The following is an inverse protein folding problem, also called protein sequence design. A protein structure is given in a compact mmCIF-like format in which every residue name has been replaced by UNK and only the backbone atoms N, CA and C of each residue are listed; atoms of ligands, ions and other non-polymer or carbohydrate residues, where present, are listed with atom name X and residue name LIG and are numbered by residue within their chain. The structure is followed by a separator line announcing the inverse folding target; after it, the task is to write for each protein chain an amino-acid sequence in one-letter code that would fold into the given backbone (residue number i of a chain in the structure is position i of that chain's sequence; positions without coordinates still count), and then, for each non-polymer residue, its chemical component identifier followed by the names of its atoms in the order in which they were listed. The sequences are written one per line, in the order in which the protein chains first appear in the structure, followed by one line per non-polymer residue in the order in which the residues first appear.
data_IF_036129594474
#
_entry.id   IF_036129594474
#
_cell.length_a   1.000
_cell.length_b   1.000
_cell.length_c   1.000
_cell.angle_alpha   90.00
_cell.angle_beta   90.00
_cell.angle_gamma   90.00
#
_symmetry.space_group_name_H-M   'P 1'
#
loop_
_entity.id
_entity.type
_entity.pdbx_description
1 polymer ?
#
# COMPACT_ATOMS: atom_id res chain seq x y z
N UNK A 1 -21.11 -27.66 -32.98
CA UNK A 1 -20.94 -26.06 -33.56
C UNK A 1 -21.82 -25.06 -32.78
N UNK A 2 -22.72 -25.88 -31.77
CA UNK A 2 -23.86 -25.48 -31.06
C UNK A 2 -22.91 -24.38 -29.43
N UNK A 3 -21.72 -25.02 -29.50
CA UNK A 3 -21.17 -24.39 -28.39
C UNK A 3 -20.23 -22.88 -28.59
N UNK A 4 -20.17 -22.67 -29.81
CA UNK A 4 -19.60 -21.77 -30.41
C UNK A 4 -19.93 -20.44 -30.26
N UNK A 5 -21.51 -20.29 -30.39
CA UNK A 5 -22.67 -19.15 -30.07
C UNK A 5 -22.21 -18.76 -28.71
N UNK A 6 -22.27 -19.83 -28.00
CA UNK A 6 -21.95 -19.58 -26.52
C UNK A 6 -20.89 -19.28 -26.05
N UNK A 7 -19.64 -19.19 -26.19
CA UNK A 7 -18.91 -18.88 -26.09
C UNK A 7 -18.39 -16.97 -26.35
N UNK A 8 -18.94 -17.20 -27.63
CA UNK A 8 -19.39 -15.63 -28.55
C UNK A 8 -20.32 -14.81 -28.20
N UNK A 9 -21.11 -14.95 -27.23
CA UNK A 9 -22.23 -14.50 -26.36
C UNK A 9 -21.47 -14.05 -25.28
N UNK A 10 -20.57 -15.22 -24.49
CA UNK A 10 -19.79 -14.30 -23.35
C UNK A 10 -18.65 -13.57 -23.22
N UNK A 11 -17.87 -13.48 -24.32
CA UNK A 11 -17.09 -12.22 -24.88
C UNK A 11 -17.47 -11.02 -25.13
N UNK A 12 -18.89 -11.14 -25.72
CA UNK A 12 -19.49 -9.28 -25.52
C UNK A 12 -19.64 -9.09 -24.53
N UNK A 13 -19.64 -10.08 -23.31
CA UNK A 13 -20.56 -9.23 -21.77
C UNK A 13 -19.17 -9.05 -21.19
N UNK A 14 -17.55 -9.36 -20.92
CA UNK A 14 -16.79 -9.17 -20.82
C UNK A 14 -15.73 -7.94 -21.23
N UNK A 15 -16.02 -7.13 -21.78
CA UNK A 15 -15.83 -6.11 -22.75
C UNK A 15 -16.01 -4.65 -21.90
N UNK A 16 -16.94 -4.52 -20.57
CA UNK A 16 -17.44 -3.16 -19.91
C UNK A 16 -17.20 -3.38 -18.19
N UNK A 17 -15.81 -4.38 -18.17
CA UNK A 17 -15.64 -3.78 -16.92
C UNK A 17 -14.74 -2.58 -16.59
N UNK A 18 -15.23 -1.47 -16.55
CA UNK A 18 -14.58 -0.03 -15.89
C UNK A 18 -14.35 -0.01 -14.30
N UNK A 19 -12.77 -0.80 -14.12
CA UNK A 19 -12.43 -0.82 -12.65
C UNK A 19 -11.73 0.53 -12.30
N UNK A 20 -12.52 2.00 -11.99
CA UNK A 20 -12.55 2.71 -11.60
C UNK A 20 -11.57 2.83 -10.02
N UNK A 21 -10.51 3.62 -10.25
CA UNK A 21 -9.58 2.95 -9.23
C UNK A 21 -9.53 4.68 -8.55
N UNK A 22 -9.64 4.34 -7.77
CA UNK A 22 -9.98 6.31 -6.99
C UNK A 22 -8.84 5.82 -6.07
N UNK A 23 -7.79 6.66 -6.40
CA UNK A 23 -6.71 6.79 -4.81
C UNK A 23 -7.04 7.64 -3.91
N UNK A 24 -6.22 7.03 -2.30
CA UNK A 24 -6.50 8.10 -1.22
C UNK A 24 -5.50 9.04 -1.31
N UNK A 25 -5.98 10.24 -1.52
CA UNK A 25 -5.73 11.71 -0.82
C UNK A 25 -4.65 11.58 0.44
N UNK A 26 -3.80 12.53 0.82
CA UNK A 26 -3.33 12.48 1.66
C UNK A 26 -3.84 12.86 2.74
N UNK A 27 -4.45 13.75 2.52
CA UNK A 27 -5.79 14.01 3.71
C UNK A 27 -6.42 13.17 4.45
N UNK A 28 -7.24 12.10 3.36
CA UNK A 28 -7.77 11.08 3.44
C UNK A 28 -7.13 9.52 4.12
N UNK A 29 -5.39 9.53 3.86
CA UNK A 29 -4.40 8.76 4.80
C UNK A 29 -4.80 9.47 6.23
N UNK A 30 -4.32 10.27 6.50
CA UNK A 30 -4.12 10.82 7.69
C UNK A 30 -5.48 10.59 8.21
N UNK A 31 -6.81 10.72 8.36
CA UNK A 31 -8.10 10.54 8.61
C UNK A 31 -7.89 8.99 8.78
N UNK A 32 -7.73 8.38 8.02
CA UNK A 32 -8.43 7.02 8.02
C UNK A 32 -7.13 5.83 8.66
N UNK A 33 -6.13 6.38 8.54
CA UNK A 33 -4.57 5.30 9.42
C UNK A 33 -5.32 5.73 10.60
N UNK A 34 -5.29 4.36 11.31
CA UNK A 34 -4.75 4.32 12.61
C UNK A 34 -3.34 4.57 13.26
N UNK A 35 -2.49 3.96 12.45
CA UNK A 35 -0.91 4.36 13.33
C UNK A 35 -0.70 4.92 11.79
N UNK A 36 0.42 6.50 12.04
CA UNK A 36 1.40 7.11 10.93
C UNK A 36 2.53 7.31 11.61
N UNK A 37 3.73 6.98 11.35
CA UNK A 37 5.15 6.96 11.75
C UNK A 37 5.99 6.61 10.79
N UNK A 38 7.30 7.42 11.08
CA UNK A 38 8.71 6.74 10.33
C UNK A 38 9.02 5.93 10.92
N UNK A 39 9.38 4.81 9.96
CA UNK A 39 10.41 3.49 9.99
C UNK A 39 11.40 2.89 9.12
N UNK A 40 11.78 2.27 9.52
CA UNK A 40 13.00 1.25 8.90
C UNK A 40 12.91 0.08 8.73
N UNK A 41 12.89 -0.32 7.73
CA UNK A 41 12.99 -2.11 7.37
C UNK A 41 13.87 -2.18 7.86
N UNK A 42 13.74 -3.13 8.94
CA UNK A 42 14.92 -4.00 9.50
C UNK A 42 15.10 -5.18 8.89
N UNK A 43 14.20 -6.39 8.36
CA UNK A 43 14.14 -7.19 7.54
C UNK A 43 12.58 -7.65 6.75
N UNK A 44 13.26 -8.48 5.86
CA UNK A 44 11.50 -8.60 5.18
C UNK A 44 11.43 -10.70 5.32
N UNK A 45 10.05 -10.50 5.49
CA UNK A 45 9.77 -11.82 5.34
C UNK A 45 8.50 -12.44 4.84
N UNK A 46 8.71 -13.13 3.96
CA UNK A 46 7.77 -13.50 2.78
C UNK A 46 6.97 -12.15 2.54
N UNK A 47 5.28 -12.50 2.97
CA UNK A 47 4.61 -11.58 2.80
C UNK A 47 4.99 -10.45 3.87
N UNK A 48 5.87 -10.10 4.68
CA UNK A 48 5.66 -9.27 5.95
C UNK A 48 7.08 -8.61 5.75
N UNK A 49 6.83 -7.18 6.01
CA UNK A 49 8.19 -6.60 6.58
C UNK A 49 8.44 -6.40 7.79
N UNK A 50 9.61 -6.47 8.53
CA UNK A 50 9.28 -5.81 9.72
C UNK A 50 9.82 -4.32 10.29
N UNK A 51 9.47 -3.58 10.67
CA UNK A 51 9.96 -2.13 10.97
C UNK A 51 9.95 -2.05 11.96
N UNK A 52 11.31 -1.00 12.63
CA UNK A 52 11.64 -0.48 13.28
C UNK A 52 11.37 1.36 13.59
N UNK A 53 9.87 1.52 13.71
CA UNK A 53 9.53 2.52 14.07
C UNK A 53 10.58 3.84 15.21
N UNK A 54 11.38 4.70 14.35
CA UNK A 54 11.98 5.83 15.09
C UNK A 54 11.01 7.06 15.43
N UNK A 55 10.30 7.06 15.19
CA UNK A 55 9.04 8.24 15.12
C UNK A 55 7.57 7.85 14.95
N UNK A 56 6.60 8.31 15.84
CA UNK A 56 5.34 8.15 15.94
C UNK A 56 4.36 9.07 16.02
N UNK A 57 3.74 9.77 14.37
CA UNK A 57 3.11 11.13 14.51
C UNK A 57 1.27 10.68 15.03
N UNK A 58 0.62 9.56 14.87
CA UNK A 58 -1.10 8.86 15.14
C UNK A 58 -0.28 7.46 15.62
N UNK A 59 -1.80 7.45 16.74
CA UNK A 59 -1.38 6.10 17.36
C UNK A 59 -0.59 5.92 18.37
N UNK A 60 -1.05 4.87 19.02
CA UNK A 60 -0.05 4.22 20.03
C UNK A 60 0.43 2.67 19.52
N UNK A 61 1.99 2.52 20.16
CA UNK A 61 2.83 1.41 19.87
C UNK A 61 3.33 0.49 21.37
N UNK A 62 3.10 -0.28 21.31
CA UNK A 62 3.39 -0.94 22.74
C UNK A 62 4.58 -1.99 22.58
N UNK A 63 5.38 -2.05 21.32
CA UNK A 63 6.80 -1.84 20.66
C UNK A 63 6.82 -1.40 19.57
N UNK A 64 8.45 -0.82 19.22
CA UNK A 64 8.57 0.26 18.27
C UNK A 64 8.81 -0.86 16.85
N UNK A 65 8.98 -2.45 17.19
CA UNK A 65 8.93 -3.07 16.08
C UNK A 65 7.64 -3.68 15.65
N UNK A 66 7.24 -3.34 14.77
CA UNK A 66 5.93 -3.85 13.91
C UNK A 66 6.33 -4.96 13.09
N UNK A 67 4.98 -6.07 12.57
CA UNK A 67 5.27 -6.66 11.32
C UNK A 67 4.05 -6.25 10.47
N UNK A 68 4.46 -6.10 9.26
CA UNK A 68 3.19 -5.43 8.70
C UNK A 68 3.39 -5.58 7.47
N UNK A 69 2.31 -6.23 6.64
CA UNK A 69 1.47 -6.78 5.67
C UNK A 69 2.37 -5.72 4.29
N UNK A 70 3.30 -6.43 3.35
CA UNK A 70 3.88 -5.67 2.28
C UNK A 70 3.25 -5.58 1.45
N UNK A 71 2.62 -4.33 1.10
CA UNK A 71 2.24 -4.26 -0.62
C UNK A 71 2.92 -5.24 -1.40
N UNK A 72 2.11 -5.59 -2.72
CA UNK A 72 2.68 -6.38 -3.52
C UNK A 72 2.27 -5.31 -4.96
N UNK A 73 3.16 -5.61 -5.94
CA UNK A 73 2.69 -5.05 -7.28
C UNK A 73 1.76 -6.09 -8.33
N UNK A 74 1.10 -4.76 -8.92
CA UNK A 74 -0.31 -5.73 -9.81
C UNK A 74 -0.33 -4.94 -10.83
N UNK A 75 -1.11 -5.17 -11.84
CA UNK A 75 -1.23 -4.20 -12.68
C UNK A 75 -1.24 -3.07 -12.84
N UNK A 76 -1.95 -2.58 -12.10
CA UNK A 76 -2.29 -0.97 -12.06
C UNK A 76 -1.77 -0.07 -10.86
N UNK A 77 -0.68 -1.16 -9.91
CA UNK A 77 -0.01 -0.12 -9.12
C UNK A 77 1.03 -0.92 -8.99
N UNK A 78 2.77 -0.07 -8.25
CA UNK A 78 3.50 -1.05 -8.15
C UNK A 78 4.38 0.26 -7.14
N UNK A 79 5.08 -0.36 -6.30
CA UNK A 79 5.74 0.29 -5.35
C UNK A 79 7.13 1.38 -6.37
N UNK A 80 7.48 2.28 -5.34
CA UNK A 80 8.58 3.22 -6.12
C UNK A 80 9.77 2.73 -5.96
N UNK A 81 10.07 1.07 -5.39
CA UNK A 81 11.42 0.29 -5.44
C UNK A 81 10.74 -1.04 -4.33
N UNK A 82 12.02 -2.18 -5.00
CA UNK A 82 12.17 -3.35 -4.59
C UNK A 82 12.23 -3.49 -2.72
N UNK A 83 11.38 -3.73 -1.99
CA UNK A 83 11.71 -4.05 -0.77
C UNK A 83 13.21 -3.85 -0.30
N UNK A 84 14.02 -3.37 0.45
CA UNK A 84 15.57 -3.54 1.03
C UNK A 84 15.33 -3.24 2.77
N UNK A 85 15.89 -3.81 3.36
CA UNK A 85 16.60 -3.15 4.37
C UNK A 85 17.43 -2.23 4.44
N UNK A 86 16.56 -1.19 5.83
CA UNK A 86 17.24 0.06 5.75
C UNK A 86 16.47 1.41 5.12
N UNK A 87 15.74 0.75 4.40
CA UNK A 87 14.65 1.88 3.74
C UNK A 87 13.86 2.41 4.94
N UNK A 88 14.32 3.95 5.02
CA UNK A 88 13.07 4.73 5.72
C UNK A 88 12.03 5.30 5.03
N UNK A 89 11.06 5.16 5.79
CA UNK A 89 9.58 5.16 4.80
C UNK A 89 8.24 6.17 5.94
N UNK A 90 7.52 7.01 5.94
CA UNK A 90 6.81 7.37 6.59
C UNK A 90 5.74 6.15 6.36
N UNK A 91 5.13 5.53 7.07
CA UNK A 91 3.80 4.59 6.86
C UNK A 91 2.67 5.25 7.56
N UNK A 92 1.69 5.24 6.91
CA UNK A 92 0.38 5.39 7.00
C UNK A 92 -0.45 3.61 7.24
N UNK A 93 -0.73 3.27 8.31
CA UNK A 93 -1.11 1.80 8.45
C UNK A 93 -2.83 1.96 8.93
N UNK A 94 -3.38 0.97 8.66
CA UNK A 94 -4.71 0.08 9.51
C UNK A 94 -4.27 -1.12 9.48
N UNK A 95 -5.23 -1.32 10.85
CA UNK A 95 -5.17 -2.74 11.21
C UNK A 95 -6.20 -3.50 10.95
N UNK A 96 -6.35 -4.66 10.65
CA UNK A 96 -7.05 -5.58 10.00
C UNK A 96 -7.90 -5.64 11.40
N UNK A 97 -9.54 -6.65 11.68
CA UNK A 97 -9.69 -7.28 12.25
C UNK A 97 -9.22 -8.28 13.32
N UNK A 98 -8.54 -9.14 12.38
CA UNK A 98 -7.11 -10.21 12.99
C UNK A 98 -5.82 -9.01 13.68
N UNK A 99 -6.16 -8.05 13.53
CA UNK A 99 -5.04 -7.33 13.82
C UNK A 99 -3.42 -7.02 13.48
N UNK A 100 -3.50 -7.27 12.09
CA UNK A 100 -2.27 -7.09 11.27
C UNK A 100 -2.60 -5.57 10.86
N UNK A 101 -1.59 -5.31 10.76
CA UNK A 101 -1.09 -4.02 10.62
C UNK A 101 -0.61 -4.06 8.91
N UNK A 102 -1.51 -3.06 7.82
CA UNK A 102 -1.25 -3.11 6.69
C UNK A 102 -0.70 -1.71 6.16
N UNK A 103 -0.05 -1.72 4.93
CA UNK A 103 0.26 -0.26 4.46
C UNK A 103 -1.14 0.25 3.79
N UNK A 104 -2.26 1.21 4.56
CA UNK A 104 -2.94 1.90 3.70
C UNK A 104 -3.29 1.96 2.20
N UNK A 105 -4.16 1.77 1.54
CA UNK A 105 -3.98 2.35 -0.08
C UNK A 105 -3.92 1.46 -0.93
N UNK A 106 -4.44 0.88 -1.84
CA UNK A 106 -4.65 -0.30 -2.13
C UNK A 106 -3.45 -0.37 -3.57
N UNK A 107 -3.04 1.36 -3.73
CA UNK A 107 -2.13 1.45 -4.96
C UNK A 107 -0.50 1.84 -4.08
N UNK A 108 -0.90 1.58 -2.55
CA UNK A 108 0.20 1.56 -2.22
C UNK A 108 0.77 3.25 -1.71
N UNK A 109 -0.11 3.74 -1.43
CA UNK A 109 -0.46 5.58 -1.37
C UNK A 109 0.46 5.60 0.17
N UNK A 110 -0.29 4.60 1.02
CA UNK A 110 0.18 4.55 2.49
C UNK A 110 1.59 4.64 2.89
N UNK A 111 3.09 4.46 1.69
CA UNK A 111 3.67 4.62 1.84
C UNK A 111 4.67 5.51 1.42
N UNK A 112 5.45 6.35 2.39
CA UNK A 112 6.23 7.42 1.43
C UNK A 112 7.38 7.46 1.27
N UNK A 113 8.53 7.24 0.59
CA UNK A 113 10.12 6.95 0.70
C UNK A 113 10.32 8.45 1.56
N UNK A 114 11.77 8.18 2.36
CA UNK A 114 12.32 9.26 2.91
C UNK A 114 13.65 8.62 2.19
N UNK A 115 14.28 9.74 1.41
CA UNK A 115 15.59 9.95 0.69
C UNK A 115 16.23 11.35 0.88
N UNK A 116 17.43 11.20 1.55
CA UNK A 116 17.99 12.29 1.68
C UNK A 116 17.18 13.19 2.51
N UNK A 117 16.53 12.88 3.40
CA UNK A 117 16.04 13.35 4.71
C UNK A 117 14.63 14.31 3.81
N UNK A 118 14.13 13.78 2.62
CA UNK A 118 13.06 14.82 2.29
C UNK A 118 11.68 13.44 2.10
N UNK A 119 10.73 13.48 2.34
CA UNK A 119 9.84 12.35 1.83
C UNK A 119 9.04 12.88 0.55
N UNK A 120 9.04 11.83 0.13
CA UNK A 120 8.37 11.47 -1.62
C UNK A 120 7.16 11.19 -1.69
N UNK A 121 6.15 11.79 -2.41
CA UNK A 121 4.68 11.57 -2.46
C UNK A 121 4.55 11.53 -4.04
N UNK A 122 4.10 10.44 -4.53
CA UNK A 122 3.54 10.45 -6.03
C UNK A 122 2.42 11.06 -6.07
N UNK A 123 2.53 12.15 -6.87
CA UNK A 123 1.18 12.68 -7.37
C UNK A 123 0.73 12.02 -8.38
N UNK A 124 -0.65 11.49 -8.43
CA UNK A 124 -1.76 10.76 -9.45
C UNK A 124 -1.88 12.15 -10.62
N UNK A 125 -1.64 13.09 -10.00
CA UNK A 125 -2.72 14.27 -10.33
C UNK A 125 -0.75 14.99 -11.52
N UNK A 126 -0.41 14.74 -12.69
CA UNK A 126 0.12 15.91 -13.25
C UNK A 126 -0.74 16.47 -13.97
N UNK A 127 -0.73 17.74 -13.42
CA UNK A 127 -1.21 19.28 -14.02
C UNK A 127 -0.71 19.81 -15.44
#
# INVERSE_FOLDING_TARGET
MKNIYLICFFLIFTSICHAKYDPLLVSQLIDKSEIIGIGEIKSIENNNVLVIFSDLIKGKLTNRTLKIEKFENWTCASRWTNYKKGQKIMFFLSISKEGIYKILGSGNEGELPIVNEKIFYKSLLSY
#
